data_IF_355711709878
#
_entry.id   IF_355711709878
#
_cell.length_a   1.000
_cell.length_b   1.000
_cell.length_c   1.000
_cell.angle_alpha   90.00
_cell.angle_beta   90.00
_cell.angle_gamma   90.00
#
_symmetry.space_group_name_H-M   'P 1'
#
loop_
_entity.id
_entity.type
_entity.pdbx_description
1 polymer ?
#
# COMPACT_ATOMS: atom_id res chain seq x y z
N UNK A 1 89.84 9.58 16.71
CA UNK A 1 91.18 8.61 18.28
C UNK A 1 90.22 7.71 18.96
N UNK A 2 90.91 6.53 18.56
CA UNK A 2 90.51 5.34 19.68
C UNK A 2 88.87 5.20 19.72
N UNK A 3 88.03 3.69 19.34
CA UNK A 3 88.65 1.98 19.77
C UNK A 3 88.34 1.90 21.28
N UNK A 4 87.66 1.02 21.36
CA UNK A 4 87.39 0.06 22.07
C UNK A 4 86.00 -0.09 22.30
N UNK A 5 85.60 -1.77 22.88
CA UNK A 5 85.46 -3.14 23.57
C UNK A 5 84.77 -2.34 24.72
N UNK A 6 83.62 -3.20 25.11
CA UNK A 6 83.79 -4.79 24.90
C UNK A 6 82.86 -5.07 26.24
N UNK A 7 81.52 -5.62 26.19
CA UNK A 7 81.15 -6.88 27.39
C UNK A 7 80.27 -6.46 28.71
N UNK A 8 78.84 -6.78 28.32
CA UNK A 8 78.58 -8.00 29.30
C UNK A 8 78.12 -7.05 30.46
N UNK A 9 77.13 -7.37 31.37
CA UNK A 9 75.93 -8.28 31.11
C UNK A 9 74.65 -7.93 32.29
N UNK A 10 73.37 -7.66 32.23
CA UNK A 10 72.37 -8.07 33.16
C UNK A 10 72.52 -7.74 34.10
N UNK A 11 71.46 -6.91 34.58
CA UNK A 11 70.46 -7.18 35.61
C UNK A 11 69.16 -6.05 35.19
N UNK A 12 67.75 -6.96 35.53
CA UNK A 12 66.84 -6.33 35.74
C UNK A 12 66.47 -5.19 36.70
N UNK A 13 65.75 -4.13 36.01
CA UNK A 13 64.76 -2.90 36.54
C UNK A 13 63.08 -3.35 35.94
N UNK A 14 62.61 -3.80 37.37
CA UNK A 14 61.54 -2.45 37.70
C UNK A 14 60.27 -2.12 36.51
N UNK A 15 59.26 -2.09 36.24
CA UNK A 15 58.07 -2.00 36.14
C UNK A 15 57.91 -0.25 36.03
N UNK A 16 57.10 0.14 34.45
CA UNK A 16 56.00 0.84 35.00
C UNK A 16 54.97 1.11 33.19
N UNK A 17 53.80 1.09 33.89
CA UNK A 17 53.14 1.24 33.09
C UNK A 17 53.25 2.37 31.39
N UNK A 18 52.91 1.56 30.37
CA UNK A 18 52.06 2.95 29.48
C UNK A 18 52.01 2.54 28.31
N UNK A 19 50.46 1.55 27.69
CA UNK A 19 49.26 1.95 27.40
C UNK A 19 49.34 1.70 26.15
N UNK A 20 48.47 1.30 25.37
CA UNK A 20 47.27 1.16 24.32
C UNK A 20 47.63 0.04 23.52
N UNK A 21 47.39 -1.17 23.56
CA UNK A 21 47.52 -1.88 22.33
C UNK A 21 45.76 -2.47 22.28
N UNK A 22 45.47 -2.64 20.76
CA UNK A 22 44.17 -2.49 20.90
C UNK A 22 43.62 -4.32 20.74
N UNK A 23 43.26 -4.75 21.63
CA UNK A 23 42.57 -6.43 21.37
C UNK A 23 41.68 -6.20 20.51
N UNK A 24 41.56 -6.80 19.32
CA UNK A 24 41.13 -7.23 18.66
C UNK A 24 39.77 -8.47 19.21
N UNK A 25 38.87 -8.03 19.40
CA UNK A 25 37.54 -9.01 19.82
C UNK A 25 36.59 -9.08 18.37
N UNK A 26 37.18 -10.49 17.99
CA UNK A 26 36.09 -10.92 17.36
C UNK A 26 34.52 -11.13 17.48
N UNK A 27 33.90 -9.65 17.26
CA UNK A 27 32.61 -9.74 17.47
C UNK A 27 31.86 -10.58 16.12
N UNK A 28 31.84 -11.80 16.48
CA UNK A 28 30.84 -13.37 15.67
C UNK A 28 29.66 -11.96 14.96
N UNK A 29 29.54 -11.49 13.96
CA UNK A 29 28.01 -11.12 12.93
C UNK A 29 27.86 -12.33 13.43
N UNK A 30 26.59 -12.12 14.49
CA UNK A 30 25.11 -13.21 14.46
C UNK A 30 25.09 -12.41 13.53
N UNK A 31 24.34 -12.79 11.84
CA UNK A 31 23.04 -12.37 11.34
C UNK A 31 22.17 -12.37 11.75
N UNK A 32 21.50 -11.80 11.90
CA UNK A 32 20.34 -11.92 12.85
C UNK A 32 19.77 -12.14 11.40
N UNK A 33 19.11 -13.66 11.55
CA UNK A 33 18.06 -14.39 10.84
C UNK A 33 16.56 -13.78 10.57
N UNK A 34 16.51 -13.00 9.56
CA UNK A 34 15.21 -11.87 9.09
C UNK A 34 14.48 -12.92 9.06
N UNK A 35 13.87 -12.44 10.56
CA UNK A 35 12.38 -13.43 10.96
C UNK A 35 11.38 -13.13 10.01
N UNK A 36 11.56 -13.20 8.94
CA UNK A 36 10.11 -12.34 8.06
C UNK A 36 8.73 -12.50 8.81
N UNK A 37 7.97 -12.12 9.21
CA UNK A 37 6.88 -12.23 10.11
C UNK A 37 5.86 -12.44 8.67
N UNK A 38 5.53 -13.53 8.88
CA UNK A 38 4.78 -14.48 8.29
C UNK A 38 3.03 -13.31 8.60
N UNK A 39 2.62 -12.81 7.71
CA UNK A 39 1.83 -11.87 8.33
C UNK A 39 0.66 -13.11 7.76
N UNK A 40 -0.24 -12.92 8.79
CA UNK A 40 -1.40 -14.07 9.09
C UNK A 40 -2.71 -12.77 9.18
N UNK A 41 -3.68 -12.62 8.61
CA UNK A 41 -4.90 -11.97 8.99
C UNK A 41 -6.13 -12.98 8.34
N UNK A 42 -7.21 -12.63 8.68
CA UNK A 42 -8.42 -12.41 8.13
C UNK A 42 -9.08 -11.67 7.95
N UNK A 43 -10.03 -12.05 7.14
CA UNK A 43 -11.37 -11.01 6.83
C UNK A 43 -12.54 -11.20 7.09
N UNK A 44 -13.18 -10.15 7.91
CA UNK A 44 -14.81 -10.65 8.25
C UNK A 44 -15.57 -9.68 7.48
N UNK A 45 -16.57 -10.29 7.34
CA UNK A 45 -18.23 -8.54 6.66
C UNK A 45 -18.90 -8.21 7.61
N UNK A 46 -18.57 -6.84 7.34
CA UNK A 46 -19.25 -6.00 8.63
C UNK A 46 -20.82 -5.26 7.92
N UNK A 47 -21.89 -4.97 8.17
CA UNK A 47 -22.70 -4.17 7.39
C UNK A 47 -22.55 -2.90 8.15
N UNK A 48 -23.34 -2.32 7.29
CA UNK A 48 -24.01 -0.59 7.92
C UNK A 48 -24.99 -0.70 7.55
N UNK A 49 -26.67 -0.74 7.79
CA UNK A 49 -27.29 0.13 7.15
C UNK A 49 -28.64 0.87 7.87
N UNK A 50 -29.29 2.01 7.20
CA UNK A 50 -29.50 2.73 7.82
C UNK A 50 -31.11 2.77 6.55
N UNK A 51 -31.91 2.33 7.69
CA UNK A 51 -33.60 1.91 7.37
C UNK A 51 -33.96 3.65 6.77
N UNK A 52 -33.54 4.59 7.74
CA UNK A 52 -34.52 6.10 6.88
C UNK A 52 -33.95 6.03 5.22
N UNK A 53 -32.92 5.74 5.36
CA UNK A 53 -32.34 5.84 3.79
C UNK A 53 -32.31 4.77 2.99
N UNK A 54 -32.93 3.87 3.46
CA UNK A 54 -33.14 2.55 2.83
C UNK A 54 -31.73 2.30 1.83
N UNK A 55 -30.58 2.61 2.91
CA UNK A 55 -29.11 2.15 2.53
C UNK A 55 -28.58 1.10 3.69
N UNK A 56 -27.73 -0.17 2.58
CA UNK A 56 -26.85 -1.15 3.00
C UNK A 56 -25.66 -1.04 2.57
N UNK A 57 -24.74 -0.76 2.78
CA UNK A 57 -22.83 -0.84 2.80
C UNK A 57 -22.98 -2.34 3.37
N UNK A 58 -22.23 -3.22 2.82
CA UNK A 58 -20.89 -4.50 3.14
C UNK A 58 -19.83 -3.80 3.16
N UNK A 59 -19.06 -4.41 3.57
CA UNK A 59 -17.26 -3.28 4.06
C UNK A 59 -16.84 -4.77 4.66
N UNK A 60 -15.61 -5.01 4.58
CA UNK A 60 -14.51 -5.98 5.13
C UNK A 60 -14.20 -5.34 6.14
N UNK A 61 -13.55 -5.94 7.27
CA UNK A 61 -13.02 -5.60 8.30
C UNK A 61 -11.69 -6.81 8.69
N UNK A 62 -10.00 -6.30 8.71
CA UNK A 62 -8.89 -7.09 8.86
C UNK A 62 -9.31 -7.54 10.47
N UNK A 63 -9.21 -8.88 11.00
CA UNK A 63 -8.96 -9.13 12.32
C UNK A 63 -7.66 -9.94 12.25
N UNK A 64 -7.39 -10.50 13.27
CA UNK A 64 -5.94 -11.49 13.41
C UNK A 64 -4.84 -10.87 12.87
N UNK A 65 -5.16 -9.56 12.77
CA UNK A 65 -3.48 -9.51 12.22
C UNK A 65 -2.69 -8.72 13.14
N UNK A 66 -1.48 -8.97 13.11
CA UNK A 66 0.00 -8.75 14.26
C UNK A 66 0.19 -7.35 14.58
N UNK A 67 -0.60 -6.69 15.50
CA UNK A 67 -0.52 -5.00 15.80
C UNK A 67 -1.85 -4.48 15.51
N UNK A 68 -1.88 -4.55 16.55
CA UNK A 68 -3.74 -4.09 16.78
C UNK A 68 -3.92 -2.43 16.33
N UNK A 69 -3.07 -1.70 16.66
CA UNK A 69 -2.75 -0.11 15.91
C UNK A 69 -2.98 -0.41 14.57
N UNK A 70 -2.39 -0.88 13.82
CA UNK A 70 -2.03 -1.17 12.42
C UNK A 70 -3.52 -2.01 11.86
N UNK A 71 -3.96 -2.76 12.54
CA UNK A 71 -5.13 -3.35 12.48
C UNK A 71 -6.44 -2.35 12.22
N UNK A 72 -6.34 -1.23 13.14
CA UNK A 72 -7.07 -0.36 13.35
C UNK A 72 -6.89 0.71 12.50
N UNK A 73 -5.48 0.98 12.11
CA UNK A 73 -5.80 2.35 10.53
C UNK A 73 -6.61 1.23 9.55
N UNK A 74 -6.01 0.03 9.36
CA UNK A 74 -6.56 -0.31 8.17
C UNK A 74 -8.51 -0.60 7.93
N UNK A 75 -8.77 -0.70 9.19
CA UNK A 75 -10.44 -1.11 9.58
C UNK A 75 -10.75 0.50 9.35
N UNK A 76 -10.15 1.79 9.76
CA UNK A 76 -10.90 3.00 9.56
C UNK A 76 -10.77 3.24 7.90
N UNK A 77 -9.74 2.61 7.44
CA UNK A 77 -9.56 2.66 5.51
C UNK A 77 -10.55 2.27 5.01
N UNK A 78 -10.44 0.83 5.12
CA UNK A 78 -11.81 -0.02 5.06
C UNK A 78 -13.78 0.88 5.24
N UNK A 79 -13.77 0.73 6.44
CA UNK A 79 -15.06 1.55 7.14
C UNK A 79 -15.18 2.69 6.40
N UNK A 80 -14.05 3.73 5.84
CA UNK A 80 -14.39 4.68 5.15
C UNK A 80 -15.53 5.22 3.63
N UNK A 81 -15.37 3.39 3.37
CA UNK A 81 -16.63 3.56 2.21
C UNK A 81 -17.86 3.95 2.80
N UNK A 82 -18.58 2.94 3.56
CA UNK A 82 -19.47 2.60 4.14
C UNK A 82 -20.08 4.41 5.09
N UNK A 83 -18.99 5.09 5.52
CA UNK A 83 -19.09 6.46 6.24
C UNK A 83 -19.12 7.56 5.35
N UNK A 84 -18.92 7.49 3.97
CA UNK A 84 -19.00 8.74 2.97
C UNK A 84 -20.49 8.12 2.05
N UNK A 85 -21.09 7.14 2.26
CA UNK A 85 -22.16 6.84 1.60
C UNK A 85 -23.25 6.18 2.60
N UNK A 86 -22.85 6.35 3.88
CA UNK A 86 -23.95 5.86 4.63
C UNK A 86 -24.41 7.17 5.93
N UNK A 87 -23.19 7.74 5.66
CA UNK A 87 -23.83 9.25 7.20
C UNK A 87 -23.93 10.26 6.27
N UNK A 88 -23.36 10.45 5.02
CA UNK A 88 -23.71 11.96 4.52
C UNK A 88 -25.22 11.39 4.38
N UNK A 89 -25.97 12.89 4.22
CA UNK A 89 -27.15 13.28 4.06
C UNK A 89 -27.18 13.58 2.67
N UNK A 90 -26.48 13.27 1.66
CA UNK A 90 -26.93 13.55 0.33
C UNK A 90 -27.43 12.75 -0.42
N UNK A 91 -26.52 11.33 -0.07
CA UNK A 91 -27.16 10.21 -0.22
C UNK A 91 -27.83 9.04 0.41
N UNK A 92 -29.28 9.02 -0.78
CA UNK A 92 -30.12 7.83 -0.38
C UNK A 92 -30.12 6.55 -1.36
N UNK A 93 -31.11 5.39 -0.70
CA UNK A 93 -30.80 3.79 -1.51
C UNK A 93 -29.53 3.80 -1.94
N UNK A 94 -28.60 3.49 -1.03
CA UNK A 94 -27.30 3.06 -1.46
C UNK A 94 -27.60 1.90 -1.06
N UNK A 95 -26.78 1.00 -2.05
CA UNK A 95 -26.51 -0.49 -1.92
C UNK A 95 -25.04 -0.60 -2.29
N UNK A 96 -24.43 -0.93 -1.54
CA UNK A 96 -22.75 -1.70 -1.88
C UNK A 96 -22.54 -2.76 -1.20
N UNK A 97 -21.78 -3.55 -2.32
CA UNK A 97 -21.29 -4.84 -1.89
C UNK A 97 -19.58 -4.45 -1.78
N UNK A 98 -18.85 -5.69 -1.36
CA UNK A 98 -17.85 -5.34 -2.06
C UNK A 98 -16.79 -6.70 -2.45
N UNK A 99 -15.55 -6.77 -3.32
CA UNK A 99 -15.13 -7.93 -3.88
C UNK A 99 -13.56 -7.60 -3.02
N UNK A 100 -13.01 -8.69 -2.87
CA UNK A 100 -11.21 -8.65 -2.15
C UNK A 100 -10.75 -9.28 -3.47
N UNK A 101 -10.44 -8.46 -4.29
CA UNK A 101 -9.71 -8.16 -5.71
C UNK A 101 -7.79 -8.90 -5.27
N UNK A 102 -7.48 -8.85 -4.36
CA UNK A 102 -6.06 -9.20 -3.83
C UNK A 102 -5.92 -9.22 -2.39
N UNK A 103 -5.85 -10.37 -1.98
CA UNK A 103 -4.91 -10.66 -0.82
C UNK A 103 -4.03 -11.41 -0.11
N UNK A 104 -2.40 -10.76 0.15
CA UNK A 104 -1.75 -11.78 0.12
C UNK A 104 -0.97 -10.83 1.45
N UNK A 105 0.71 -10.91 1.51
CA UNK A 105 0.98 -10.77 2.73
C UNK A 105 1.63 -9.14 2.64
N UNK A 106 1.55 -8.51 0.92
CA UNK A 106 1.84 -7.80 0.64
C UNK A 106 0.65 -6.29 0.65
N UNK A 107 -0.33 -6.85 0.42
CA UNK A 107 -1.57 -6.03 -0.76
C UNK A 107 -2.68 -6.77 -0.05
N UNK A 108 -3.81 -6.22 0.57
CA UNK A 108 -4.89 -6.18 0.33
C UNK A 108 -5.57 -5.45 -0.47
N UNK A 109 -6.17 -5.39 -1.35
CA UNK A 109 -7.13 -4.76 -2.15
C UNK A 109 -8.39 -5.05 -1.62
N UNK A 110 -9.35 -3.97 -1.96
CA UNK A 110 -10.62 -4.65 -1.90
C UNK A 110 -11.79 -3.59 -3.21
N UNK A 111 -12.48 -3.76 -3.64
CA UNK A 111 -13.45 -3.18 -4.33
C UNK A 111 -14.81 -3.33 -4.00
N UNK A 112 -15.52 -1.43 -3.98
CA UNK A 112 -16.55 -1.72 -3.51
C UNK A 112 -17.18 -0.94 -5.19
N UNK A 113 -18.73 -2.05 -4.75
CA UNK A 113 -19.60 -1.60 -6.38
C UNK A 113 -21.01 -1.51 -5.64
N UNK A 114 -21.38 -0.57 -6.77
CA UNK A 114 -23.27 -0.30 -6.09
C UNK A 114 -23.36 0.34 -6.52
N UNK A 115 -24.90 0.66 -6.53
CA UNK A 115 -25.85 2.43 -6.92
C UNK A 115 -26.37 3.11 -5.69
N UNK A 116 -26.49 4.44 -6.15
CA UNK A 116 -27.47 5.25 -4.50
C UNK A 116 -28.13 6.19 -5.84
N UNK A 117 -28.33 7.12 -4.93
CA UNK A 117 -28.98 8.36 -5.26
C UNK A 117 -28.50 9.63 -4.54
N UNK A 118 -28.06 10.38 -5.79
CA UNK A 118 -27.52 11.74 -5.00
C UNK A 118 -28.75 12.69 -4.65
N UNK A 119 -29.78 12.97 -3.64
CA UNK A 119 -30.46 14.65 -3.53
C UNK A 119 -30.40 15.72 -4.83
N UNK A 120 -31.20 15.95 -5.38
CA UNK A 120 -31.19 16.44 -6.77
C UNK A 120 -30.69 16.23 -7.69
N UNK A 121 -29.77 15.14 -8.05
CA UNK A 121 -28.53 14.45 -9.22
C UNK A 121 -29.34 13.07 -9.28
N UNK A 122 -30.05 12.36 -8.75
CA UNK A 122 -30.56 11.34 -9.19
C UNK A 122 -29.87 10.37 -8.97
N UNK A 123 -30.06 8.85 -9.41
CA UNK A 123 -29.31 7.75 -9.84
C UNK A 123 -27.58 7.93 -10.43
N UNK A 124 -26.67 7.06 -9.19
CA UNK A 124 -25.15 7.02 -9.60
C UNK A 124 -24.93 5.69 -9.43
N UNK A 125 -23.70 5.10 -10.22
CA UNK A 125 -23.08 3.96 -10.10
C UNK A 125 -21.83 4.38 -9.21
N UNK A 126 -21.89 3.37 -8.31
CA UNK A 126 -20.39 3.44 -7.23
C UNK A 126 -19.31 2.46 -7.67
N UNK A 127 -17.95 2.98 -7.66
CA UNK A 127 -17.29 1.91 -7.69
C UNK A 127 -15.94 2.86 -7.44
N UNK A 128 -16.01 2.32 -5.89
CA UNK A 128 -14.52 2.66 -4.83
C UNK A 128 -13.12 1.54 -4.81
N UNK A 129 -12.23 2.18 -4.50
CA UNK A 129 -11.46 0.95 -4.11
C UNK A 129 -10.82 1.12 -2.94
N UNK A 130 -10.30 0.34 -2.18
CA UNK A 130 -9.14 0.84 -1.20
C UNK A 130 -8.48 -0.50 -0.84
N UNK A 131 -6.99 0.38 -0.95
CA UNK A 131 -5.79 -0.60 -1.30
C UNK A 131 -5.31 -0.37 -0.03
N UNK A 132 -4.06 -1.68 0.65
CA UNK A 132 -3.26 -1.25 1.87
C UNK A 132 -2.41 -2.12 1.56
N UNK A 133 -1.24 -1.25 2.02
CA UNK A 133 0.35 -2.08 2.16
C UNK A 133 -0.18 -2.51 3.49
N UNK A 134 0.21 -3.92 3.74
CA UNK A 134 -0.34 -5.04 5.09
C UNK A 134 1.05 -4.30 5.14
N UNK A 135 2.24 -4.38 4.93
CA UNK A 135 3.55 -3.87 6.12
C UNK A 135 3.41 -2.80 6.84
N UNK A 136 2.85 -1.26 6.39
CA UNK A 136 2.70 0.10 7.13
C UNK A 136 1.51 0.69 7.47
N UNK A 137 -0.09 -0.28 6.84
CA UNK A 137 -1.28 -0.09 6.97
C UNK A 137 -1.65 1.17 5.92
N UNK A 138 -0.98 1.83 5.45
CA UNK A 138 -0.95 3.37 4.45
C UNK A 138 -1.73 2.36 3.13
N UNK A 139 -2.55 3.36 2.73
CA UNK A 139 -3.05 3.36 1.65
C UNK A 139 -2.28 3.18 0.37
N UNK A 140 -2.78 2.75 -0.31
CA UNK A 140 -1.89 2.38 -2.12
C UNK A 140 -3.15 3.50 -3.07
N UNK A 141 -2.71 4.55 -3.50
CA UNK A 141 -4.10 4.97 -4.44
C UNK A 141 -2.52 5.31 -5.82
N UNK A 142 -3.48 5.88 -6.54
CA UNK A 142 -2.44 6.30 -8.12
C UNK A 142 -2.13 7.58 -8.08
N UNK A 143 -2.10 8.60 -6.99
CA UNK A 143 -1.12 9.21 -6.97
C UNK A 143 0.08 9.10 -6.00
N UNK A 144 0.34 7.96 -5.25
CA UNK A 144 1.14 7.79 -4.98
C UNK A 144 2.08 6.05 -4.97
N UNK A 145 1.02 5.32 -5.86
CA UNK A 145 1.91 4.35 -6.05
C UNK A 145 2.44 4.69 -7.93
N UNK A 146 1.94 5.86 -9.27
CA UNK A 146 2.45 6.08 -10.06
C UNK A 146 3.63 7.44 -9.66
N UNK A 147 4.56 6.63 -9.90
CA UNK A 147 6.25 7.17 -10.29
C UNK A 147 6.15 8.27 -11.30
N UNK A 148 6.12 7.93 -12.44
CA UNK A 148 6.18 8.08 -13.81
C UNK A 148 5.14 8.26 -14.30
N UNK A 149 3.88 9.54 -14.27
CA UNK A 149 2.48 9.85 -14.52
C UNK A 149 2.51 9.87 -16.40
N UNK A 150 3.78 10.18 -16.73
CA UNK A 150 3.24 10.73 -18.10
C UNK A 150 3.94 8.90 -19.05
N UNK A 151 4.32 8.17 -18.53
CA UNK A 151 4.82 7.00 -19.10
C UNK A 151 3.63 6.18 -19.01
N UNK A 152 2.72 6.02 -17.90
CA UNK A 152 1.72 5.38 -17.15
C UNK A 152 0.70 5.97 -18.12
N UNK A 153 0.41 7.00 -18.26
CA UNK A 153 -0.38 7.07 -19.32
C UNK A 153 -0.68 6.96 -20.61
N UNK A 154 0.59 6.52 -21.09
CA UNK A 154 0.86 6.37 -22.62
C UNK A 154 0.58 4.72 -22.26
N UNK A 155 0.55 4.00 -21.78
CA UNK A 155 0.41 2.74 -21.11
C UNK A 155 -0.79 2.39 -21.28
N UNK A 156 -1.79 3.19 -20.58
CA UNK A 156 -2.99 3.72 -20.78
C UNK A 156 -4.01 3.86 -21.50
N UNK A 157 -3.14 4.62 -22.06
CA UNK A 157 -4.09 4.96 -23.79
C UNK A 157 -3.66 4.19 -24.65
N UNK A 158 -2.79 3.46 -24.52
CA UNK A 158 -2.63 1.82 -25.40
C UNK A 158 -3.59 1.24 -25.55
N UNK A 159 -3.84 0.84 -24.23
CA UNK A 159 -4.89 -0.44 -23.33
C UNK A 159 -6.40 0.41 -23.81
N UNK A 160 -6.24 1.75 -23.86
CA UNK A 160 -7.60 2.09 -24.25
C UNK A 160 -8.09 1.90 -25.57
N UNK A 161 -7.01 2.46 -26.48
CA UNK A 161 -6.98 2.00 -27.95
C UNK A 161 -7.43 0.61 -28.24
N UNK A 162 -6.50 -0.39 -27.78
CA UNK A 162 -6.67 -1.68 -27.67
C UNK A 162 -8.24 -2.39 -27.01
N UNK A 163 -9.16 -1.27 -26.57
CA UNK A 163 -10.39 -2.32 -26.12
C UNK A 163 -11.38 -1.08 -27.08
N UNK A 164 -10.81 -0.85 -28.04
CA UNK A 164 -11.53 0.01 -29.10
C UNK A 164 -11.88 1.96 -28.49
N UNK A 165 -11.17 2.06 -27.72
CA UNK A 165 -11.75 3.53 -27.38
C UNK A 165 -10.83 4.67 -28.27
N UNK A 166 -11.52 4.68 -28.80
CA UNK A 166 -10.80 5.59 -30.42
C UNK A 166 -9.55 6.66 -29.64
N UNK A 167 -10.20 7.70 -29.17
CA UNK A 167 -9.21 8.56 -28.67
C UNK A 167 -8.59 8.18 -27.28
N UNK A 168 -8.50 7.47 -26.59
CA UNK A 168 -7.55 6.77 -25.64
C UNK A 168 -8.09 6.97 -24.52
N UNK A 169 -7.81 7.33 -23.54
CA UNK A 169 -7.82 7.25 -22.41
C UNK A 169 -8.09 9.47 -22.07
N UNK A 170 -9.37 9.34 -21.96
CA UNK A 170 -9.93 10.61 -21.13
C UNK A 170 -10.23 10.83 -20.05
N UNK A 171 -9.91 10.78 -19.12
CA UNK A 171 -10.21 10.16 -17.52
C UNK A 171 -9.64 11.89 -16.64
N UNK A 172 -10.34 12.42 -15.58
CA UNK A 172 -10.09 12.72 -14.46
C UNK A 172 -9.85 11.81 -13.40
N UNK A 173 -9.12 12.05 -12.36
CA UNK A 173 -9.39 11.32 -11.04
C UNK A 173 -9.42 9.53 -11.71
N UNK A 174 -8.14 9.10 -12.35
CA UNK A 174 -7.98 7.87 -11.78
C UNK A 174 -7.51 7.07 -10.94
N UNK A 175 -8.30 5.77 -10.69
CA UNK A 175 -8.02 5.06 -9.69
C UNK A 175 -7.72 3.77 -9.73
N UNK A 176 -7.16 3.07 -8.70
CA UNK A 176 -6.98 1.59 -9.03
C UNK A 176 -7.21 0.50 -8.07
N UNK A 177 -7.21 -0.71 -8.83
CA UNK A 177 -7.04 -1.57 -7.51
C UNK A 177 -6.53 -2.47 -8.01
N UNK A 178 -5.63 -3.65 -7.59
CA UNK A 178 -4.91 -4.82 -7.27
C UNK A 178 -5.51 -5.76 -7.49
N UNK A 179 -5.35 -6.89 -8.82
CA UNK A 179 -5.95 -8.31 -9.36
C UNK A 179 -5.11 -9.13 -9.85
N UNK A 180 -4.77 -10.60 -9.03
CA UNK A 180 -4.11 -11.00 -9.30
C UNK A 180 -2.75 -10.82 -9.25
N UNK A 181 -1.95 -11.15 -10.60
CA UNK A 181 -0.55 -9.75 -11.17
C UNK A 181 -0.71 -8.66 -11.72
N UNK A 182 -1.99 -8.40 -11.45
CA UNK A 182 -2.22 -6.72 -12.34
C UNK A 182 -2.67 -5.38 -11.25
N UNK A 183 -2.42 -4.40 -11.84
CA UNK A 183 -2.94 -3.19 -11.57
C UNK A 183 -4.26 -2.76 -12.29
N UNK A 184 -5.15 -2.70 -12.49
CA UNK A 184 -6.47 -2.53 -12.81
C UNK A 184 -6.99 -1.19 -12.78
N UNK A 185 -6.76 0.34 -13.50
CA UNK A 185 -7.41 0.90 -13.37
C UNK A 185 -8.19 1.34 -14.05
N UNK A 186 -9.03 2.20 -12.84
CA UNK A 186 -10.44 2.60 -13.25
C UNK A 186 -10.63 4.45 -13.24
N UNK A 187 -11.74 4.70 -14.32
CA UNK A 187 -12.05 6.06 -14.23
C UNK A 187 -13.48 5.93 -14.69
N UNK A 188 -14.32 7.10 -14.51
CA UNK A 188 -15.51 7.59 -14.97
C UNK A 188 -15.36 8.22 -16.47
N UNK A 189 -15.45 7.76 -17.41
CA UNK A 189 -15.49 8.66 -18.75
C UNK A 189 -15.83 10.47 -18.59
N UNK A 190 -15.26 11.27 -19.11
CA UNK A 190 -15.57 12.96 -19.09
C UNK A 190 -17.07 12.88 -19.64
N UNK A 191 -17.35 11.91 -20.71
CA UNK A 191 -18.79 11.86 -21.04
C UNK A 191 -20.27 12.14 -20.20
N UNK A 192 -20.52 13.01 -20.07
CA UNK A 192 -21.55 13.44 -19.33
C UNK A 192 -22.99 12.63 -18.79
N UNK A 193 -22.74 11.82 -20.37
CA UNK A 193 -23.92 10.48 -20.49
C UNK A 193 -23.30 9.09 -19.81
N UNK A 194 -22.28 8.89 -19.89
CA UNK A 194 -21.36 7.63 -19.35
C UNK A 194 -22.11 7.34 -17.83
N UNK A 195 -22.39 6.33 -17.52
CA UNK A 195 -22.83 5.30 -16.56
C UNK A 195 -21.77 4.63 -16.16
N UNK A 196 -20.95 4.14 -16.62
CA UNK A 196 -20.00 2.84 -16.30
C UNK A 196 -18.82 3.25 -15.76
N UNK A 197 -18.11 2.78 -15.06
CA UNK A 197 -16.52 2.96 -15.19
C UNK A 197 -15.62 1.92 -16.03
N UNK A 198 -14.87 2.57 -16.87
CA UNK A 198 -13.67 2.11 -17.83
C UNK A 198 -12.81 1.75 -16.70
N UNK A 199 -12.94 0.33 -16.89
CA UNK A 199 -11.39 -0.30 -16.18
C UNK A 199 -10.22 -0.93 -17.57
N UNK A 200 -8.93 -0.45 -16.96
CA UNK A 200 -7.87 -0.89 -18.39
C UNK A 200 -7.24 -1.67 -17.03
N UNK A 201 -6.62 -3.05 -17.51
CA UNK A 201 -5.96 -3.68 -16.83
C UNK A 201 -4.34 -3.75 -17.48
N UNK A 202 -3.52 -3.44 -16.57
CA UNK A 202 -2.10 -3.66 -16.59
C UNK A 202 -0.89 -4.79 -15.89
N UNK A 203 -0.35 -5.52 -16.54
CA UNK A 203 0.35 -6.01 -15.74
C UNK A 203 1.54 -5.68 -14.97
N UNK A 204 2.21 -5.65 -13.70
CA UNK A 204 2.48 -4.98 -12.46
C UNK A 204 4.15 -5.58 -12.99
N UNK A 205 4.47 -6.40 -14.03
CA UNK A 205 5.89 -6.47 -14.97
C UNK A 205 5.86 -5.38 -15.77
N UNK A 206 4.91 -5.16 -16.69
CA UNK A 206 5.06 -3.46 -17.35
C UNK A 206 4.71 -2.27 -16.53
N UNK A 207 4.54 -2.24 -15.47
CA UNK A 207 4.56 -1.16 -14.74
C UNK A 207 5.92 -1.03 -13.92
N UNK A 208 6.77 -2.01 -13.72
CA UNK A 208 7.78 -2.04 -12.50
C UNK A 208 8.92 -1.23 -12.65
N UNK A 209 8.97 -0.38 -13.44
CA UNK A 209 10.08 0.50 -14.12
C UNK A 209 9.45 2.31 -12.96
N UNK A 210 7.80 2.08 -13.69
CA UNK A 210 7.01 3.25 -13.12
C UNK A 210 6.24 3.57 -11.64
N UNK A 211 6.28 2.13 -10.69
CA UNK A 211 5.63 2.66 -9.84
C UNK A 211 6.51 2.55 -8.11
N UNK A 212 6.27 2.95 -7.23
CA UNK A 212 6.78 2.72 -6.17
C UNK A 212 6.59 1.43 -5.65
N UNK A 213 7.35 0.85 -4.81
CA UNK A 213 6.98 -0.32 -4.19
C UNK A 213 7.58 0.38 -2.92
N UNK A 214 7.40 1.57 -2.34
CA UNK A 214 7.45 1.41 -1.00
C UNK A 214 6.52 3.02 -0.29
N UNK A 215 5.37 2.63 0.43
CA UNK A 215 4.26 3.03 0.92
C UNK A 215 4.96 4.10 2.14
N UNK A 216 5.48 4.32 2.66
CA UNK A 216 6.14 5.07 3.86
C UNK A 216 6.65 3.95 5.00
N UNK A 217 6.79 4.64 6.32
CA UNK A 217 6.91 3.69 7.91
C UNK A 217 5.74 3.50 8.39
N UNK A 218 6.16 2.96 9.15
CA UNK A 218 5.02 2.31 9.92
C UNK A 218 4.38 3.08 10.58
N UNK A 219 3.42 3.99 10.67
CA UNK A 219 2.84 4.97 11.80
C UNK A 219 3.55 4.69 13.25
N UNK A 220 3.71 5.88 14.04
CA UNK A 220 4.50 5.57 15.03
C UNK A 220 3.28 5.00 16.24
N UNK A 221 3.18 4.00 17.06
CA UNK A 221 2.45 3.55 18.42
C UNK A 221 2.44 4.84 19.20
#
# INVERSE_FOLDING_TARGET
MKRLLSLVVAVLLIFTFVGCSKQESNISEKETEDNKLVLNYNITKEVLEVESKDTKIDYPQVIDYPGELLMDYMNQSLKRIADIYGNEDIYNHVQIDYEITRMDENILSVLFKGTGEIQGHGKINIQQSINLDMNSSNEITYDNLIKSKEEVMRILDQKAKDKGIKEGIEAEGVRLYFKDENVVFYYMPLDDSAKEFIELSVSEEDLKEYINTDFGQVPAS
#
